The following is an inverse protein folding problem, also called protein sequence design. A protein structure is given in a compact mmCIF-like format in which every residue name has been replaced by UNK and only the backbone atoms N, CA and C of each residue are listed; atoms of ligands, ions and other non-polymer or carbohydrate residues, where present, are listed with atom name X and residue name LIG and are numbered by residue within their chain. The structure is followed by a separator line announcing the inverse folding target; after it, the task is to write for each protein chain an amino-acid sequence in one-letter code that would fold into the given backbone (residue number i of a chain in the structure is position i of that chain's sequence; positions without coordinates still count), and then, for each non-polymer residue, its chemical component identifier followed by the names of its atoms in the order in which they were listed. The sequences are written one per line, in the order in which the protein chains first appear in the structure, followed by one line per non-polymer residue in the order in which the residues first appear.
data_IF_571039124663
#
_entry.id   IF_571039124663
#
_cell.length_a   1.000
_cell.length_b   1.000
_cell.length_c   1.000
_cell.angle_alpha   90.00
_cell.angle_beta   90.00
_cell.angle_gamma   90.00
#
_symmetry.space_group_name_H-M   'P 1'
#
loop_
_entity.id
_entity.type
_entity.pdbx_description
1 polymer ?
#
# COMPACT_ATOMS: atom_id res chain seq x y z
N UNK A 1 -4.88 -1.79 31.92
CA UNK A 1 -6.32 -2.39 31.50
C UNK A 1 -6.37 -2.06 30.31
N UNK A 2 -6.04 -3.03 28.91
CA UNK A 2 -6.89 -2.85 27.38
C UNK A 2 -8.39 -3.41 27.75
N UNK A 3 -9.28 -2.44 27.18
CA UNK A 3 -10.56 -2.41 26.89
C UNK A 3 -10.53 -3.89 25.99
N UNK A 4 -10.66 -4.86 25.53
CA UNK A 4 -10.75 -5.93 24.83
C UNK A 4 -12.38 -5.71 24.11
N UNK A 5 -12.00 -5.09 22.78
CA UNK A 5 -13.30 -4.78 21.81
C UNK A 5 -13.83 -5.71 21.38
N UNK A 6 -14.92 -5.87 21.72
CA UNK A 6 -15.31 -7.17 20.69
C UNK A 6 -14.91 -7.21 19.08
N UNK A 7 -14.80 -8.54 18.93
CA UNK A 7 -14.56 -8.35 16.87
C UNK A 7 -16.40 -7.74 16.19
N UNK A 8 -17.04 -7.90 16.91
CA UNK A 8 -18.10 -8.09 16.56
C UNK A 8 -18.45 -6.00 16.67
N UNK A 9 -17.97 -4.85 17.75
CA UNK A 9 -18.01 -3.72 17.84
C UNK A 9 -17.13 -3.04 16.39
N UNK A 10 -16.17 -3.55 16.49
CA UNK A 10 -15.10 -3.47 15.49
C UNK A 10 -15.66 -3.14 13.57
N UNK A 11 -16.26 -4.43 13.59
CA UNK A 11 -16.82 -4.99 12.57
C UNK A 11 -18.48 -4.13 12.29
N UNK A 12 -18.83 -3.39 12.95
CA UNK A 12 -20.26 -2.74 13.23
C UNK A 12 -18.86 -1.12 12.93
N UNK A 13 -18.43 -0.42 13.44
CA UNK A 13 -17.42 0.44 13.34
C UNK A 13 -17.04 0.60 12.11
N UNK A 14 -16.62 -0.01 11.31
CA UNK A 14 -15.87 -0.36 10.00
C UNK A 14 -17.44 -0.03 9.14
N UNK A 15 -18.26 -0.84 9.14
CA UNK A 15 -19.33 -0.31 8.62
C UNK A 15 -20.25 1.19 8.34
N UNK A 16 -19.57 1.71 9.42
CA UNK A 16 -20.39 3.02 9.50
C UNK A 16 -19.46 3.93 9.30
N UNK A 17 -17.96 3.78 8.92
CA UNK A 17 -17.61 4.63 7.64
C UNK A 17 -17.68 5.11 6.99
N UNK A 18 -17.36 5.67 6.10
CA UNK A 18 -17.64 6.06 4.49
C UNK A 18 -17.27 5.43 3.99
N UNK A 19 -18.61 4.46 3.30
CA UNK A 19 -17.69 3.10 2.39
C UNK A 19 -16.64 3.66 0.92
N UNK A 20 -16.29 4.98 1.25
CA UNK A 20 -15.45 5.71 -0.38
C UNK A 20 -14.42 5.65 0.08
N UNK A 21 -13.82 5.40 1.31
CA UNK A 21 -12.89 5.59 2.08
C UNK A 21 -11.70 3.34 2.82
N UNK A 22 -12.96 3.04 3.11
CA UNK A 22 -12.77 1.58 3.08
C UNK A 22 -13.74 0.69 2.56
N UNK A 23 -13.45 -0.39 2.04
CA UNK A 23 -14.01 -1.64 1.20
C UNK A 23 -14.97 -2.03 2.01
N UNK A 24 -14.88 -2.33 3.58
CA UNK A 24 -15.38 -3.24 4.37
C UNK A 24 -14.92 -3.99 5.19
N UNK A 25 -15.40 -4.66 5.90
CA UNK A 25 -14.92 -5.32 7.64
C UNK A 25 -14.28 -7.17 6.98
N UNK A 26 -14.93 -7.51 5.32
CA UNK A 26 -15.11 -9.16 5.00
C UNK A 26 -13.94 -8.95 4.56
N UNK A 27 -13.00 -10.20 3.82
CA UNK A 27 -12.59 -10.40 2.65
C UNK A 27 -13.01 -10.42 1.45
N UNK A 28 -14.49 -10.35 1.40
CA UNK A 28 -15.48 -10.34 -0.12
C UNK A 28 -15.78 -8.76 -0.13
N UNK A 29 -15.99 -8.12 1.08
CA UNK A 29 -15.53 -6.46 0.67
C UNK A 29 -14.01 -5.79 -0.69
N UNK A 30 -13.26 -6.23 0.02
CA UNK A 30 -12.28 -6.10 -0.21
C UNK A 30 -11.72 -6.62 -1.81
N UNK A 31 -12.29 -7.92 -1.87
CA UNK A 31 -12.26 -8.91 -2.87
C UNK A 31 -13.25 -7.98 -4.34
N UNK A 32 -14.35 -7.75 -4.19
CA UNK A 32 -15.23 -6.81 -4.35
C UNK A 32 -14.74 -5.39 -5.18
N UNK A 33 -13.93 -4.86 -3.96
CA UNK A 33 -13.90 -3.23 -4.65
C UNK A 33 -12.37 -3.46 -5.51
N UNK A 34 -11.98 -4.43 -5.29
CA UNK A 34 -10.73 -4.20 -6.27
C UNK A 34 -11.57 -4.90 -7.33
N UNK A 35 -11.96 -5.68 -7.68
CA UNK A 35 -12.71 -6.24 -9.04
C UNK A 35 -13.18 -4.68 -9.61
N UNK A 36 -13.95 -4.19 -9.21
CA UNK A 36 -14.18 -2.54 -9.76
C UNK A 36 -13.06 -2.08 -9.99
N UNK A 37 -12.29 -1.59 -9.26
CA UNK A 37 -11.22 -0.63 -9.29
C UNK A 37 -10.19 -1.41 -10.64
N UNK A 38 -9.87 -2.40 -10.74
CA UNK A 38 -9.33 -3.50 -12.21
C UNK A 38 -10.16 -3.14 -13.17
N UNK A 39 -11.47 -3.21 -13.29
CA UNK A 39 -12.39 -3.35 -14.55
C UNK A 39 -11.78 -1.65 -14.79
N UNK A 40 -11.58 -0.64 -14.22
CA UNK A 40 -11.46 0.42 -14.48
C UNK A 40 -9.78 0.85 -14.92
N UNK A 41 -8.69 -0.57 -15.17
CA UNK A 41 -8.16 0.35 -15.70
C UNK A 41 -6.81 0.57 -14.41
N UNK A 42 -7.03 0.29 -12.92
CA UNK A 42 -6.46 0.71 -11.41
C UNK A 42 -5.83 -0.49 -11.37
N UNK A 43 -4.76 -0.70 -10.40
CA UNK A 43 -3.89 -1.84 -10.05
C UNK A 43 -4.40 -1.63 -8.47
N UNK A 44 -4.60 -2.71 -7.91
CA UNK A 44 -4.74 -2.32 -6.18
C UNK A 44 -3.66 -3.23 -5.36
N UNK A 45 -3.82 -2.43 -4.37
CA UNK A 45 -2.91 -2.24 -3.23
C UNK A 45 -3.81 -2.91 -1.73
N UNK A 46 -3.82 -4.02 -1.66
CA UNK A 46 -5.04 -4.47 -0.21
C UNK A 46 -4.29 -4.35 1.20
N UNK A 47 -4.78 -3.42 2.09
CA UNK A 47 -4.46 -3.68 3.08
C UNK A 47 -5.01 -3.82 3.95
N UNK A 48 -5.43 -5.18 4.10
CA UNK A 48 -6.80 -6.00 5.18
C UNK A 48 -5.87 -5.90 6.67
N UNK A 49 -6.62 -6.02 7.59
CA UNK A 49 -6.69 -6.30 8.75
C UNK A 49 -7.57 -6.71 9.40
N UNK A 50 -7.85 -7.74 10.21
CA UNK A 50 -8.98 -8.60 10.79
C UNK A 50 -9.17 -7.92 12.43
N UNK A 51 -10.41 -8.34 12.74
CA UNK A 51 -10.00 -7.74 14.43
C UNK A 51 -9.23 -8.18 15.28
N UNK A 52 -8.84 -8.78 15.59
CA UNK A 52 -7.89 -10.01 16.46
C UNK A 52 -7.00 -10.11 15.67
N UNK A 53 -5.89 -9.58 15.63
CA UNK A 53 -4.58 -9.88 15.31
C UNK A 53 -4.12 -11.29 15.30
N UNK A 54 -4.68 -11.87 16.04
CA UNK A 54 -4.40 -13.22 15.71
C UNK A 54 -4.91 -14.15 14.44
N UNK A 55 -6.18 -13.49 14.21
CA UNK A 55 -6.85 -13.68 12.80
C UNK A 55 -6.22 -13.05 11.33
N UNK A 56 -5.38 -12.39 11.83
CA UNK A 56 -4.54 -11.76 10.22
C UNK A 56 -3.96 -13.13 9.60
N UNK A 57 -3.28 -13.57 9.63
CA UNK A 57 -2.55 -14.81 9.11
C UNK A 57 -3.89 -15.66 8.47
N UNK A 58 -4.68 -16.00 8.86
CA UNK A 58 -5.87 -16.37 8.45
C UNK A 58 -6.61 -15.74 7.26
N UNK A 59 -6.62 -14.61 7.37
CA UNK A 59 -7.80 -13.49 6.49
C UNK A 59 -6.99 -13.18 5.24
N UNK A 60 -5.90 -12.83 5.90
CA UNK A 60 -4.73 -12.86 4.88
C UNK A 60 -4.15 -13.65 3.56
N UNK A 61 -4.09 -15.12 4.61
CA UNK A 61 -3.61 -16.58 2.98
C UNK A 61 -5.30 -16.45 2.33
N UNK A 62 -6.37 -16.43 3.23
CA UNK A 62 -7.64 -16.53 2.31
C UNK A 62 -7.84 -15.53 0.89
N UNK A 63 -7.34 -14.15 1.26
CA UNK A 63 -7.51 -13.48 0.61
C UNK A 63 -6.34 -13.20 -0.43
N UNK A 64 -5.33 -13.97 -0.31
CA UNK A 64 -4.25 -14.07 -1.46
C UNK A 64 -4.52 -15.24 -2.07
N UNK A 65 -5.54 -15.89 -1.23
CA UNK A 65 -6.06 -17.25 -2.57
C UNK A 65 -6.97 -17.11 -3.78
N UNK A 66 -7.63 -16.16 -3.35
CA UNK A 66 -8.97 -15.76 -4.00
C UNK A 66 -8.64 -14.97 -5.30
N UNK A 67 -7.66 -13.92 -4.84
CA UNK A 67 -7.24 -13.11 -5.65
C UNK A 67 -6.24 -13.86 -6.80
N UNK A 68 -5.77 -15.39 -6.62
CA UNK A 68 -5.23 -15.75 -7.22
C UNK A 68 -6.45 -16.98 -8.12
N UNK A 69 -7.15 -17.27 -7.48
CA UNK A 69 -8.22 -17.42 -7.97
C UNK A 69 -9.53 -17.05 -9.09
N UNK A 70 -9.37 -15.54 -8.71
CA UNK A 70 -10.24 -14.41 -9.70
C UNK A 70 -9.47 -14.08 -10.76
N UNK A 71 -8.02 -14.16 -11.15
CA UNK A 71 -6.72 -14.21 -11.64
C UNK A 71 -6.69 -12.15 -11.48
N UNK A 72 -6.51 -11.78 -10.57
CA UNK A 72 -6.15 -10.46 -10.11
C UNK A 72 -4.54 -10.66 -9.84
N UNK A 73 -3.94 -11.50 -9.27
CA UNK A 73 -2.88 -11.49 -8.68
C UNK A 73 -1.34 -10.64 -9.22
N UNK A 74 -1.79 -10.46 -10.90
CA UNK A 74 -0.58 -9.38 -11.32
C UNK A 74 -1.32 -8.09 -10.92
N UNK A 75 -2.70 -7.93 -10.78
CA UNK A 75 -3.05 -6.38 -10.85
C UNK A 75 -2.85 -6.22 -9.35
N UNK A 76 -3.07 -6.72 -8.20
CA UNK A 76 -2.94 -6.76 -6.35
C UNK A 76 -1.72 -6.73 -5.87
N UNK A 77 -1.82 -6.35 -5.13
CA UNK A 77 -0.35 -6.30 -4.19
C UNK A 77 -1.28 -6.50 -2.54
N UNK A 78 -1.06 -7.73 -1.78
CA UNK A 78 -1.02 -7.00 -0.56
C UNK A 78 -0.15 -6.40 0.53
N UNK A 79 -0.87 -5.75 1.25
CA UNK A 79 0.20 -5.02 2.29
C UNK A 79 0.37 -6.30 3.35
N UNK A 80 1.56 -6.50 3.98
CA UNK A 80 1.74 -7.09 5.20
C UNK A 80 2.53 -5.79 6.24
N UNK A 81 1.84 -6.04 7.24
CA UNK A 81 2.46 -5.28 8.75
C UNK A 81 3.56 -6.00 9.40
N UNK A 82 4.47 -5.92 9.37
CA UNK A 82 5.54 -6.71 10.18
C UNK A 82 5.13 -6.75 11.20
N UNK A 83 5.30 -5.43 11.97
CA UNK A 83 5.32 -4.92 13.53
C UNK A 83 4.32 -5.50 14.13
N UNK A 84 2.95 -5.89 13.00
CA UNK A 84 1.62 -6.62 13.40
C UNK A 84 1.44 -7.95 13.24
N UNK A 85 2.12 -8.48 12.12
CA UNK A 85 2.13 -9.94 12.00
C UNK A 85 3.41 -10.95 12.73
N UNK A 86 4.32 -10.30 13.14
CA UNK A 86 5.61 -11.00 13.44
C UNK A 86 6.12 -11.31 12.00
N UNK A 87 7.65 -11.98 12.49
CA UNK A 87 8.34 -12.42 11.38
C UNK A 87 8.00 -13.69 10.56
N UNK A 88 8.17 -14.42 11.19
CA UNK A 88 7.82 -15.50 10.94
C UNK A 88 6.19 -16.13 10.59
N UNK A 89 5.21 -15.52 10.56
CA UNK A 89 3.91 -14.98 9.92
C UNK A 89 4.15 -13.96 8.99
N UNK A 90 4.90 -13.13 8.26
CA UNK A 90 5.36 -12.30 7.76
C UNK A 90 5.77 -13.06 6.39
N UNK A 91 7.06 -13.69 7.25
CA UNK A 91 7.53 -14.45 5.75
C UNK A 91 6.91 -15.71 5.70
N UNK A 92 5.88 -16.59 6.24
CA UNK A 92 4.81 -17.39 5.36
C UNK A 92 3.96 -16.89 4.81
N UNK A 93 3.29 -15.91 5.19
CA UNK A 93 2.24 -14.98 4.06
C UNK A 93 3.05 -14.93 2.86
N UNK A 94 4.58 -13.93 2.67
CA UNK A 94 4.98 -13.67 1.71
C UNK A 94 5.26 -14.55 0.86
N UNK A 95 5.66 -16.31 1.58
CA UNK A 95 6.19 -17.12 0.59
C UNK A 95 4.72 -17.42 -0.28
N UNK A 96 3.18 -17.56 0.35
CA UNK A 96 1.97 -18.17 0.22
C UNK A 96 1.80 -17.08 -0.97
N UNK A 97 1.92 -16.22 -0.90
CA UNK A 97 1.43 -14.91 -1.93
C UNK A 97 2.41 -14.35 -2.74
N UNK A 98 3.63 -15.09 -3.36
CA UNK A 98 4.78 -15.33 -4.23
C UNK A 98 4.09 -16.44 -5.06
N UNK A 99 4.00 -17.49 -4.28
CA UNK A 99 3.77 -19.12 -4.75
C UNK A 99 2.18 -18.67 -5.79
N UNK A 100 1.34 -17.82 -5.17
CA UNK A 100 -0.09 -17.66 -5.84
C UNK A 100 0.36 -16.45 -6.62
N UNK A 101 1.78 -15.92 -6.87
CA UNK A 101 1.95 -14.55 -8.04
C UNK A 101 1.25 -13.35 -7.54
N UNK A 102 1.46 -13.17 -6.14
CA UNK A 102 0.21 -11.98 -5.97
C UNK A 102 1.93 -11.19 -4.97
N UNK A 103 1.98 -10.09 -5.23
CA UNK A 103 2.64 -8.77 -5.14
C UNK A 103 2.26 -8.55 -3.87
N UNK A 104 3.99 -8.75 -2.57
CA UNK A 104 3.37 -7.80 -1.78
C UNK A 104 4.15 -6.84 -1.06
N UNK A 105 3.55 -6.13 -0.39
CA UNK A 105 4.26 -4.69 0.26
C UNK A 105 4.71 -4.87 1.53
N UNK A 106 5.66 -4.92 2.22
CA UNK A 106 6.23 -4.76 3.57
C UNK A 106 6.40 -3.66 3.91
N UNK A 107 5.02 -3.27 5.06
CA UNK A 107 4.82 -2.15 5.90
C UNK A 107 5.48 -2.40 7.08
N UNK A 108 6.10 -1.42 7.77
CA UNK A 108 6.69 -1.39 8.91
C UNK A 108 8.07 -2.42 8.82
N UNK A 109 8.74 -2.69 8.19
CA UNK A 109 9.78 -3.98 8.01
C UNK A 109 10.41 -3.64 9.34
N UNK A 110 10.31 -4.95 10.17
CA UNK A 110 11.13 -5.18 11.80
C UNK A 110 12.70 -5.50 10.77
N UNK A 111 13.30 -5.07 11.42
CA UNK A 111 14.37 -6.08 11.17
C UNK A 111 14.61 -7.08 10.75
N UNK A 112 13.89 -7.98 11.35
CA UNK A 112 14.04 -9.05 11.86
C UNK A 112 13.48 -9.81 10.73
N UNK A 113 12.59 -9.44 9.84
CA UNK A 113 11.51 -10.02 8.80
C UNK A 113 12.80 -10.57 7.72
N UNK A 114 14.03 -9.65 7.43
CA UNK A 114 15.07 -10.15 6.52
C UNK A 114 15.08 -9.28 4.88
N UNK A 115 15.63 -9.77 4.22
CA UNK A 115 15.46 -9.29 2.77
C UNK A 115 14.19 -10.75 2.08
N UNK A 116 13.24 -10.02 1.83
CA UNK A 116 12.03 -10.78 0.96
C UNK A 116 12.29 -10.54 -0.37
N UNK A 117 12.98 -11.83 -0.99
CA UNK A 117 12.92 -11.21 -2.52
C UNK A 117 11.88 -10.83 -3.22
N UNK A 118 11.64 -9.68 -3.84
CA UNK A 118 10.71 -9.41 -4.64
C UNK A 118 9.72 -8.22 -4.39
N UNK A 119 9.60 -8.46 -3.31
CA UNK A 119 8.56 -7.43 -1.75
C UNK A 119 8.77 -6.15 -2.25
N UNK A 120 8.14 -5.52 -2.57
CA UNK A 120 7.58 -3.95 -2.37
C UNK A 120 8.02 -3.33 -0.79
N UNK A 121 9.47 -2.53 -0.55
CA UNK A 121 9.57 -1.64 1.13
C UNK A 121 9.07 -0.65 0.98
N UNK A 122 7.76 -0.69 1.75
CA UNK A 122 7.44 0.89 2.45
C UNK A 122 8.20 1.76 3.11
N UNK A 123 8.28 3.00 2.91
CA UNK A 123 9.60 4.15 3.86
C UNK A 123 8.80 4.95 3.24
N UNK A 124 8.61 5.88 4.66
CA UNK A 124 7.57 6.62 4.69
C UNK A 124 9.04 7.78 5.12
N UNK A 125 8.90 9.15 4.07
CA UNK A 125 9.51 10.11 3.97
C UNK A 125 9.85 10.87 5.69
N UNK A 126 9.19 10.55 6.09
CA UNK A 126 9.16 11.28 7.81
C UNK A 126 10.37 10.33 8.60
N UNK A 127 10.58 9.02 8.34
CA UNK A 127 11.34 8.40 8.54
C UNK A 127 12.97 8.93 8.85
N UNK A 128 13.62 9.20 9.89
CA UNK A 128 14.96 10.04 10.18
C UNK A 128 15.74 9.38 8.76
N UNK A 129 15.74 8.36 8.89
CA UNK A 129 16.66 7.17 8.07
C UNK A 129 16.12 7.41 6.45
N UNK A 130 15.36 7.45 5.64
CA UNK A 130 14.22 7.54 4.81
C UNK A 130 15.71 8.08 3.56
N UNK A 131 16.05 8.53 3.15
CA UNK A 131 16.91 8.74 2.41
C UNK A 131 17.92 7.23 2.19
N UNK A 132 18.55 7.46 3.09
CA UNK A 132 19.59 6.00 3.38
C UNK A 132 18.39 5.35 2.68
N UNK A 133 17.73 4.93 3.28
CA UNK A 133 16.77 3.38 3.01
C UNK A 133 16.57 3.67 1.56
N UNK A 134 16.01 4.40 1.01
CA UNK A 134 15.96 4.84 -0.67
C UNK A 134 17.03 4.32 -1.40
N UNK A 135 18.29 4.84 -0.80
CA UNK A 135 19.49 4.63 -1.81
C UNK A 135 19.74 3.24 -1.62
N UNK A 136 19.53 2.24 -0.55
CA UNK A 136 19.86 0.96 -0.36
C UNK A 136 18.92 0.31 -1.30
N UNK A 137 18.25 0.28 -1.25
CA UNK A 137 16.45 -0.28 -1.80
C UNK A 137 16.30 0.42 -3.27
N UNK A 138 16.93 0.97 -3.83
CA UNK A 138 16.55 2.07 -4.83
C UNK A 138 16.94 1.18 -6.46
N UNK A 139 17.78 -0.06 -6.27
CA UNK A 139 17.44 -1.04 -7.25
C UNK A 139 16.17 -1.85 -7.44
N UNK A 140 15.59 -1.96 -6.37
CA UNK A 140 14.13 -3.12 -6.08
C UNK A 140 13.02 -2.56 -6.11
N UNK A 141 12.06 -2.54 -5.52
CA UNK A 141 10.32 -2.26 -5.08
C UNK A 141 10.58 -1.16 -3.70
N UNK A 142 10.24 0.06 -4.09
CA UNK A 142 10.21 0.87 -3.09
C UNK A 142 8.67 1.39 -3.21
N UNK A 143 7.58 1.49 -1.84
CA UNK A 143 6.88 2.11 -1.83
C UNK A 143 7.50 3.19 -0.98
N UNK A 144 7.58 4.71 -1.45
CA UNK A 144 8.00 6.09 -0.83
C UNK A 144 6.87 6.79 -0.62
N UNK A 145 6.49 6.74 0.68
CA UNK A 145 5.00 7.70 1.30
C UNK A 145 5.25 9.18 1.83
N UNK A 146 4.39 9.95 1.23
CA UNK A 146 4.68 11.46 1.75
C UNK A 146 4.52 11.05 3.66
N UNK A 147 4.82 12.32 4.15
CA UNK A 147 4.90 12.70 5.70
C UNK A 147 4.35 13.77 5.87
N UNK A 148 3.36 14.15 5.38
CA UNK A 148 2.56 15.70 4.70
C UNK A 148 3.50 16.71 4.77
N UNK A 149 3.10 17.73 5.38
CA UNK A 149 4.02 19.14 5.28
C UNK A 149 5.53 19.11 5.89
N UNK A 150 5.46 18.33 6.98
CA UNK A 150 6.87 18.17 7.54
C UNK A 150 8.00 17.26 6.66
N UNK A 151 7.30 16.51 6.04
CA UNK A 151 7.93 15.58 5.19
C UNK A 151 8.58 15.89 3.82
N UNK A 152 8.11 17.23 3.08
CA UNK A 152 7.50 17.55 1.62
C UNK A 152 9.47 17.39 1.34
N UNK A 153 10.37 17.99 2.18
CA UNK A 153 11.63 17.84 1.01
C UNK A 153 12.25 16.21 1.40
N UNK A 154 11.94 16.36 2.56
CA UNK A 154 12.93 14.96 2.75
C UNK A 154 12.06 13.64 1.67
N UNK A 155 11.07 13.74 0.92
CA UNK A 155 10.34 13.36 0.04
C UNK A 155 10.94 13.77 -1.43
N UNK A 156 10.71 14.74 -1.65
CA UNK A 156 11.91 15.20 -2.75
C UNK A 156 13.25 14.64 -2.91
N UNK A 157 13.70 14.20 -1.80
CA UNK A 157 15.76 14.01 -1.97
C UNK A 157 15.05 12.21 -2.38
N UNK A 158 14.12 12.16 -1.51
CA UNK A 158 13.72 10.52 -1.81
C UNK A 158 13.59 10.20 -2.89
N UNK A 159 12.44 10.99 -3.59
CA UNK A 159 11.70 10.73 -4.95
C UNK A 159 13.39 10.51 -6.29
N UNK A 160 13.61 12.01 -6.23
CA UNK A 160 14.95 11.55 -6.67
C UNK A 160 15.93 10.43 -6.98
N UNK A 161 16.35 9.78 -5.92
CA UNK A 161 17.18 9.00 -5.66
C UNK A 161 16.48 7.42 -6.15
N UNK A 162 14.85 7.70 -6.03
CA UNK A 162 14.40 6.31 -6.82
C UNK A 162 14.03 6.87 -7.97
N UNK A 163 13.75 7.79 -8.40
CA UNK A 163 13.59 7.89 -10.25
C UNK A 163 15.01 7.73 -10.81
N UNK A 164 16.29 8.33 -10.50
CA UNK A 164 17.37 7.72 -11.05
C UNK A 164 17.74 6.54 -10.88
N UNK A 165 17.09 6.16 -10.30
CA UNK A 165 17.44 4.11 -9.98
C UNK A 165 17.19 3.48 -11.09
N UNK A 166 17.18 2.09 -11.39
CA UNK A 166 16.84 1.47 -12.18
C UNK A 166 15.18 0.52 -11.63
N UNK A 167 14.98 0.59 -10.01
CA UNK A 167 14.50 -0.17 -9.66
C UNK A 167 12.36 0.46 -10.15
N UNK A 168 11.37 -0.31 -9.24
CA UNK A 168 10.25 0.02 -10.00
C UNK A 168 9.65 0.83 -8.63
N UNK A 169 9.66 2.02 -8.33
CA UNK A 169 9.07 2.49 -7.03
C UNK A 169 7.15 3.38 -7.58
N UNK A 170 6.82 2.82 -6.32
CA UNK A 170 5.67 3.59 -6.06
C UNK A 170 5.57 4.77 -5.34
N UNK A 171 4.88 5.46 -5.69
CA UNK A 171 5.30 7.19 -5.45
C UNK A 171 3.67 7.40 -4.83
N UNK A 172 3.65 7.03 -3.41
CA UNK A 172 2.06 7.51 -2.36
C UNK A 172 2.27 8.92 -2.08
N UNK A 173 1.17 9.57 -2.61
CA UNK A 173 1.00 11.15 -2.11
C UNK A 173 -0.33 11.67 -2.27
N UNK A 174 -1.17 12.31 -1.78
CA UNK A 174 -2.30 12.68 -2.67
C UNK A 174 -1.99 14.54 -2.47
N UNK A 175 -0.61 15.23 -2.16
CA UNK A 175 -0.43 16.85 -2.74
C UNK A 175 -0.64 16.91 -3.82
N UNK A 176 -1.23 17.71 -4.57
CA UNK A 176 -1.39 17.88 -6.11
C UNK A 176 0.49 18.10 -6.12
N UNK A 177 0.92 18.95 -5.60
CA UNK A 177 2.36 19.75 -5.79
C UNK A 177 3.29 18.45 -5.64
N UNK A 178 2.91 17.26 -5.17
CA UNK A 178 3.99 16.32 -4.82
C UNK A 178 3.74 15.33 -6.20
N UNK A 179 2.01 15.15 -6.59
CA UNK A 179 2.19 14.68 -8.15
C UNK A 179 2.55 15.12 -9.21
N UNK A 180 2.47 16.75 -9.13
CA UNK A 180 3.36 17.32 -10.61
C UNK A 180 4.70 17.15 -10.51
N UNK A 181 5.81 17.51 -9.33
CA UNK A 181 6.81 17.04 -8.97
C UNK A 181 7.18 16.02 -9.23
N UNK A 182 6.69 14.67 -9.18
CA UNK A 182 6.44 13.69 -9.82
C UNK A 182 7.07 12.92 -10.92
N UNK A 183 5.98 13.75 -11.65
CA UNK A 183 5.49 13.50 -12.82
C UNK A 183 6.98 14.19 -13.99
N UNK A 184 7.05 15.77 -13.27
CA UNK A 184 8.75 16.24 -14.27
C UNK A 184 9.82 15.36 -13.22
N UNK A 185 9.96 14.93 -12.51
CA UNK A 185 10.95 14.43 -11.83
C UNK A 185 10.82 12.76 -12.66
N UNK A 186 10.22 12.41 -13.04
CA UNK A 186 10.04 11.07 -13.97
C UNK A 186 10.79 11.05 -15.38
N UNK A 187 10.19 12.60 -16.20
CA UNK A 187 10.25 12.86 -17.31
C UNK A 187 11.78 13.09 -17.03
N UNK A 188 12.44 13.83 -16.31
CA UNK A 188 13.57 14.65 -16.17
C UNK A 188 14.69 12.98 -16.41
N UNK A 189 14.34 12.24 -15.60
CA UNK A 189 14.93 10.60 -15.41
C UNK A 189 14.81 9.52 -16.61
N UNK A 190 14.01 10.31 -17.49
CA UNK A 190 13.93 9.71 -18.59
C UNK A 190 13.40 8.07 -18.45
N UNK A 191 12.39 8.31 -16.82
CA UNK A 191 11.49 7.54 -16.99
C UNK A 191 10.59 6.86 -17.64
N UNK A 192 10.53 5.66 -18.05
CA UNK A 192 9.31 4.95 -18.95
C UNK A 192 7.91 5.03 -18.05
N UNK A 193 6.54 5.23 -18.56
CA UNK A 193 5.46 5.09 -17.54
C UNK A 193 5.47 3.59 -16.97
N UNK A 194 5.83 2.60 -17.49
CA UNK A 194 5.22 1.31 -16.96
C UNK A 194 6.68 1.08 -15.91
N UNK A 195 7.69 1.71 -15.36
CA UNK A 195 8.78 1.74 -14.87
C UNK A 195 8.32 1.91 -13.30
N UNK A 196 7.30 2.66 -13.01
CA UNK A 196 6.87 3.16 -12.02
C UNK A 196 5.23 3.55 -11.86
N UNK A 197 4.77 3.44 -10.21
CA UNK A 197 3.90 4.11 -10.49
C UNK A 197 3.41 5.02 -9.41
N UNK A 198 2.18 5.68 -9.22
CA UNK A 198 1.38 6.79 -8.61
C UNK A 198 0.62 5.69 -7.52
N UNK A 199 0.53 6.16 -6.62
CA UNK A 199 -0.10 5.21 -5.14
C UNK A 199 -0.89 5.95 -4.76
N UNK A 200 -2.39 5.77 -4.50
CA UNK A 200 -3.46 6.84 -3.85
C UNK A 200 -4.36 5.80 -3.76
N UNK A 201 -5.14 6.83 -2.08
CA UNK A 201 -5.99 5.78 -1.24
C UNK A 201 -7.33 5.99 -1.54
N UNK A 202 -7.74 4.86 -1.63
CA UNK A 202 -9.11 4.72 -1.83
C UNK A 202 -10.08 5.61 -1.67
N UNK A 203 -11.20 6.20 -2.65
CA UNK A 203 -12.23 7.09 -2.39
C UNK A 203 -11.43 8.87 -2.37
N UNK A 204 -10.02 8.72 -2.31
CA UNK A 204 -9.40 10.30 -2.26
C UNK A 204 -9.25 10.76 -3.29
N UNK A 205 -9.72 11.79 -3.77
CA UNK A 205 -9.36 12.49 -4.98
C UNK A 205 -9.82 11.54 -6.41
N UNK A 206 -10.92 11.19 -6.35
CA UNK A 206 -11.20 10.20 -7.31
C UNK A 206 -10.97 10.73 -8.77
N UNK A 207 -11.43 12.64 -9.17
CA UNK A 207 -11.06 13.07 -10.48
C UNK A 207 -9.28 12.91 -10.77
N UNK A 208 -9.05 13.17 -9.77
CA UNK A 208 -6.95 12.83 -10.17
C UNK A 208 -6.99 11.47 -10.88
N UNK A 209 -7.40 11.29 -9.85
CA UNK A 209 -6.75 9.08 -10.08
C UNK A 209 -7.53 9.12 -11.42
N UNK A 210 -8.75 9.39 -12.13
CA UNK A 210 -9.20 9.46 -13.52
C UNK A 210 -8.27 10.12 -14.00
N UNK A 211 -7.54 11.55 -14.29
CA UNK A 211 -6.91 12.42 -14.51
C UNK A 211 -5.13 11.70 -14.90
N UNK A 212 -5.01 11.08 -13.84
CA UNK A 212 -3.71 9.99 -14.20
C UNK A 212 -3.76 9.26 -15.20
N UNK A 213 -4.73 8.15 -14.66
CA UNK A 213 -4.94 7.63 -15.66
C UNK A 213 -5.12 7.56 -17.46
N UNK A 214 -6.13 8.92 -17.26
CA UNK A 214 -6.52 9.41 -18.90
C UNK A 214 -5.14 9.93 -19.35
N UNK A 215 -3.76 10.14 -18.60
CA UNK A 215 -2.88 10.60 -18.97
C UNK A 215 -1.56 9.33 -19.45
N UNK A 216 -2.55 8.06 -19.16
CA UNK A 216 -1.15 6.77 -19.58
C UNK A 216 -0.24 6.63 -18.24
N UNK A 217 -0.71 7.11 -17.33
CA UNK A 217 0.11 6.89 -16.09
C UNK A 217 -0.66 5.66 -15.36
N UNK A 218 0.43 5.22 -14.59
CA UNK A 218 0.46 3.75 -14.03
C UNK A 218 -0.32 4.13 -12.79
N UNK A 219 -1.41 3.74 -12.26
CA UNK A 219 -2.12 4.04 -10.48
C UNK A 219 -2.71 3.09 -9.85
N UNK A 220 -1.99 2.75 -8.72
CA UNK A 220 -2.66 1.82 -7.55
C UNK A 220 -3.07 2.75 -6.63
N UNK A 221 -4.12 1.85 -6.49
CA UNK A 221 -5.16 2.29 -5.09
C UNK A 221 -4.39 1.73 -4.20
N UNK A 222 -4.78 2.42 -3.27
CA UNK A 222 -4.50 1.70 -1.60
C UNK A 222 -5.91 1.72 -0.69
N UNK A 223 -6.72 0.26 -0.66
CA UNK A 223 -7.53 -0.06 -0.70
C UNK A 223 -7.41 -1.10 1.32
N UNK A 224 -7.78 0.01 2.02
CA UNK A 224 -8.08 -0.54 3.56
C UNK A 224 -9.36 -1.52 3.87
N UNK A 225 -9.22 -2.58 4.38
CA UNK A 225 -10.07 -3.37 4.57
C UNK A 225 -10.08 -4.36 5.69
N UNK A 226 -11.21 -5.15 6.20
CA UNK A 226 -10.96 -6.19 6.93
C UNK A 226 -11.74 -4.97 8.62
N UNK A 227 -12.46 -5.98 9.90
CA UNK A 227 -13.01 -5.08 10.69
C UNK A 227 -11.52 -4.49 11.86
N UNK A 228 -10.47 -4.46 11.46
CA UNK A 228 -9.49 -3.97 12.19
C UNK A 228 -8.87 -2.22 10.72
N UNK A 229 -9.95 -2.25 10.25
CA UNK A 229 -9.17 -0.89 8.83
C UNK A 229 -9.24 0.01 9.78
N UNK A 230 -9.88 0.50 10.55
CA UNK A 230 -10.63 1.72 11.48
C UNK A 230 -8.67 2.12 12.12
N UNK A 231 -8.04 1.33 12.10
CA UNK A 231 -6.71 1.22 12.78
C UNK A 231 -5.46 1.63 11.43
N UNK A 232 -5.38 1.24 10.14
CA UNK A 232 -5.16 1.44 9.29
C UNK A 232 -5.78 3.50 8.78
N UNK A 233 -6.80 3.48 8.53
CA UNK A 233 -7.15 4.57 8.48
C UNK A 233 -6.65 5.62 9.67
N UNK A 234 -6.90 5.51 10.75
CA UNK A 234 -6.67 6.06 11.79
C UNK A 234 -4.92 6.93 11.54
N UNK A 235 -4.27 5.41 11.19
CA UNK A 235 -2.49 5.69 10.88
C UNK A 235 -2.53 6.40 9.56
N UNK A 236 -2.74 6.54 8.68
CA UNK A 236 -3.03 7.49 7.68
C UNK A 236 -3.37 8.80 8.25
N UNK A 237 -4.23 9.28 8.31
CA UNK A 237 -4.66 10.48 8.94
C UNK A 237 -3.58 11.19 10.33
N UNK A 238 -3.10 10.36 11.00
CA UNK A 238 -2.16 10.77 12.33
C UNK A 238 -1.26 11.14 11.84
N UNK A 239 -0.71 10.38 10.62
CA UNK A 239 0.39 10.71 9.77
C UNK A 239 0.41 12.26 8.85
N UNK A 240 -0.73 13.06 9.12
CA UNK A 240 -1.17 14.72 8.24
C UNK A 240 -1.09 15.71 9.38
N UNK A 241 -0.82 15.20 10.73
CA UNK A 241 -1.30 16.35 11.99
C UNK A 241 0.35 16.51 12.34
#
# INVERSE_FOLDING_TARGET
MRVRTRPEVHRLLVRSLPARYVAGPEVDDALRVAGELIATGRRVSIEHAAADPADDEAELAALVGRLHAAGWAADCDVVLAAGRLGAARTRTLAALARDAGVDVVLADPAEDVGALPGATVAVSSRAPDAERRCRVLAAGRVRLSDGGAAGRLAFVRCLNVLLAAPGRPGIATTDPRLIAITGERAAWHGRAPESWEHVMPYGVRTDEQRRLLAAGHRLRVAVPSGAGALGIVARRLGGRA
#
